data_IF_849293871616
#
_entry.id   IF_849293871616
#
_cell.length_a   1.000
_cell.length_b   1.000
_cell.length_c   1.000
_cell.angle_alpha   90.00
_cell.angle_beta   90.00
_cell.angle_gamma   90.00
#
_symmetry.space_group_name_H-M   'P 1'
#
loop_
_entity.id
_entity.type
_entity.pdbx_description
1 polymer ?
#
# COMPACT_ATOMS: atom_id res chain seq x y z
N UNK A 1 3.40 20.45 -6.18
CA UNK A 1 4.23 19.32 -6.91
C UNK A 1 3.33 18.61 -7.50
N UNK A 2 3.34 18.19 -8.46
CA UNK A 2 2.68 17.24 -9.44
C UNK A 2 3.35 15.41 -8.48
N UNK A 3 2.99 14.49 -8.35
CA UNK A 3 2.72 13.30 -7.33
C UNK A 3 3.07 12.53 -8.07
N UNK A 4 3.14 10.98 -8.55
CA UNK A 4 3.28 10.02 -8.85
C UNK A 4 3.17 9.61 -7.42
N UNK A 5 2.38 8.51 -7.36
CA UNK A 5 1.66 7.54 -6.32
C UNK A 5 2.56 5.83 -6.41
N UNK A 6 3.53 5.60 -5.45
CA UNK A 6 3.81 4.02 -5.90
C UNK A 6 2.58 3.82 -4.93
N UNK A 7 1.65 2.74 -5.35
CA UNK A 7 0.60 1.90 -5.18
C UNK A 7 0.86 0.60 -4.81
N UNK A 8 0.24 -0.27 -4.06
CA UNK A 8 0.68 -1.56 -3.83
C UNK A 8 -0.77 -2.47 -3.52
N UNK A 9 -2.42 -1.67 -3.69
CA UNK A 9 -3.47 -1.80 -2.95
C UNK A 9 -3.40 -1.89 -1.83
N UNK A 10 -2.90 -1.61 -1.06
CA UNK A 10 -2.28 -1.40 0.70
C UNK A 10 -3.34 -0.12 1.27
N UNK A 11 -3.70 -0.30 2.70
CA UNK A 11 -3.82 0.41 3.52
C UNK A 11 -2.66 1.74 3.46
N UNK A 12 -1.08 1.70 3.51
CA UNK A 12 -0.25 2.52 3.37
C UNK A 12 0.18 3.37 2.59
N UNK A 13 0.06 2.60 1.28
CA UNK A 13 0.06 3.51 0.16
C UNK A 13 -1.30 4.62 -0.45
N UNK A 14 -2.17 4.16 0.13
CA UNK A 14 -3.47 4.76 -0.13
C UNK A 14 -3.69 5.67 1.15
N UNK A 15 -3.13 5.64 2.46
CA UNK A 15 -3.12 6.47 3.18
C UNK A 15 -1.67 7.72 3.09
N UNK A 16 -0.92 7.30 2.68
CA UNK A 16 0.15 8.36 2.33
C UNK A 16 -0.10 8.82 1.11
N UNK A 17 -1.30 8.89 -0.18
CA UNK A 17 -1.40 9.62 -0.93
C UNK A 17 -2.17 10.85 -0.67
N UNK A 18 -3.68 10.40 0.56
CA UNK A 18 -3.97 11.09 0.96
C UNK A 18 -3.08 12.35 2.06
N UNK A 19 -2.43 12.09 2.61
CA UNK A 19 -0.81 13.02 3.33
C UNK A 19 -0.87 14.00 2.23
N UNK A 20 -0.31 13.26 1.51
CA UNK A 20 0.22 14.11 0.44
C UNK A 20 -1.15 15.37 -0.26
N UNK A 21 -1.90 14.75 -0.74
CA UNK A 21 -3.23 15.83 -1.20
C UNK A 21 -3.32 16.74 0.28
N UNK A 22 -3.56 16.30 1.97
CA UNK A 22 -3.50 16.71 2.81
C UNK A 22 -2.35 18.08 3.11
N UNK A 23 -1.35 17.92 2.47
CA UNK A 23 -0.06 18.97 2.55
C UNK A 23 -0.21 19.69 1.23
N UNK A 24 -1.06 19.35 0.42
CA UNK A 24 -1.37 20.60 -0.59
C UNK A 24 -0.77 19.97 -2.07
N UNK A 25 -0.36 18.81 -2.24
CA UNK A 25 -0.17 18.36 -3.20
C UNK A 25 -1.19 17.23 -4.02
N UNK A 26 -0.75 17.22 -5.75
CA UNK A 26 -2.07 17.02 -6.43
C UNK A 26 -1.00 15.45 -6.96
N UNK A 27 -1.71 14.08 -6.84
CA UNK A 27 -1.56 12.87 -7.00
C UNK A 27 -2.07 13.07 -8.53
N UNK A 28 -1.15 12.63 -9.74
CA UNK A 28 -1.54 13.00 -11.04
C UNK A 28 -1.36 11.54 -11.62
N UNK A 29 -0.80 10.91 -11.22
CA UNK A 29 -0.37 9.52 -11.88
C UNK A 29 -0.30 8.43 -10.77
N UNK A 30 -0.48 7.25 -10.69
CA UNK A 30 -0.07 5.68 -10.25
C UNK A 30 1.25 5.15 -11.09
N UNK A 31 1.79 4.83 -10.26
CA UNK A 31 2.90 3.69 -10.10
C UNK A 31 3.06 2.24 -9.55
N UNK A 32 3.04 1.11 -9.93
CA UNK A 32 2.95 -0.31 -9.37
C UNK A 32 3.71 -1.57 -10.54
N UNK A 33 4.85 -1.22 -9.65
CA UNK A 33 5.33 -2.68 -10.17
C UNK A 33 4.61 -4.03 -9.46
N UNK A 34 4.73 -5.11 -10.61
CA UNK A 34 4.17 -6.08 -10.17
C UNK A 34 4.92 -7.58 -10.93
N UNK A 35 4.94 -8.63 -10.38
CA UNK A 35 4.76 -10.11 -10.26
C UNK A 35 4.87 -10.30 -11.40
N UNK A 36 6.13 -11.28 -12.27
CA UNK A 36 5.77 -11.51 -13.67
C UNK A 36 4.92 -12.82 -13.74
N UNK A 37 4.48 -13.67 -12.88
CA UNK A 37 4.31 -15.18 -12.90
C UNK A 37 3.32 -15.98 -11.76
N UNK A 38 3.66 -15.23 -10.71
CA UNK A 38 2.96 -15.61 -9.51
C UNK A 38 2.55 -14.61 -8.91
N UNK A 39 1.49 -14.92 -8.21
CA UNK A 39 0.94 -13.80 -7.24
C UNK A 39 1.02 -13.38 -5.58
N UNK A 40 2.32 -14.15 -5.44
CA UNK A 40 3.15 -13.85 -4.37
C UNK A 40 4.48 -14.28 -4.80
N UNK A 41 5.71 -13.22 -4.35
CA UNK A 41 6.82 -13.34 -4.26
C UNK A 41 7.53 -13.19 -2.88
N UNK A 42 8.38 -13.30 -2.83
CA UNK A 42 9.33 -12.92 -1.67
C UNK A 42 9.91 -12.09 -1.45
N UNK A 43 9.12 -11.16 -2.22
CA UNK A 43 9.96 -9.92 -2.30
C UNK A 43 10.10 -8.90 -1.22
N UNK A 44 10.93 -8.52 -0.27
CA UNK A 44 11.37 -7.78 0.79
C UNK A 44 10.46 -6.22 0.77
N UNK A 45 10.68 -5.85 -1.22
CA UNK A 45 10.16 -3.92 -1.42
C UNK A 45 8.98 -4.07 -1.75
N UNK A 46 8.03 -5.41 -2.36
CA UNK A 46 6.74 -4.93 -2.87
C UNK A 46 5.51 -5.77 -2.39
N UNK A 47 4.77 -5.36 -1.74
CA UNK A 47 2.93 -6.09 -2.01
C UNK A 47 3.18 -6.80 -3.14
N UNK A 48 2.30 -8.62 -3.21
CA UNK A 48 2.13 -9.03 -4.74
C UNK A 48 0.77 -9.60 -4.72
N UNK A 49 0.71 -9.93 -2.84
CA UNK A 49 -0.85 -10.31 -2.91
C UNK A 49 -2.33 -9.07 -3.24
N UNK A 50 -2.78 -9.45 -4.22
CA UNK A 50 -4.10 -7.90 -4.55
C UNK A 50 -3.69 -7.67 -5.93
N UNK A 51 -2.17 -7.57 -6.35
CA UNK A 51 -1.73 -6.94 -7.93
C UNK A 51 -2.93 -6.95 -8.83
N UNK A 52 -3.74 -8.20 -8.88
CA UNK A 52 -5.13 -8.82 -9.95
C UNK A 52 -5.55 -7.30 -9.75
N UNK A 53 -6.41 -6.52 -8.86
CA UNK A 53 -7.29 -5.40 -8.53
C UNK A 53 -6.62 -4.14 -8.67
N UNK A 54 -5.42 -4.17 -8.98
CA UNK A 54 -4.73 -3.11 -9.23
C UNK A 54 -5.17 -1.80 -9.89
N UNK A 55 -5.41 -2.18 -11.39
CA UNK A 55 -6.30 -1.85 -12.39
C UNK A 55 -7.20 -1.30 -11.77
N UNK A 56 -7.79 -1.35 -10.82
CA UNK A 56 -9.05 -0.71 -10.58
C UNK A 56 -9.29 0.54 -9.92
N UNK A 57 -7.83 0.63 -9.25
CA UNK A 57 -7.45 1.84 -9.06
C UNK A 57 -7.28 3.38 -9.66
N UNK A 58 -7.07 2.54 -11.11
CA UNK A 58 -6.80 3.98 -12.14
C UNK A 58 -8.78 4.54 -12.09
N UNK A 59 -8.98 3.64 -12.47
CA UNK A 59 -10.77 3.96 -12.24
C UNK A 59 -11.36 4.74 -11.43
N UNK A 60 -10.94 4.03 -10.23
CA UNK A 60 -12.13 4.42 -8.77
C UNK A 60 -11.09 5.67 -8.66
N UNK A 61 -9.98 5.92 -8.77
CA UNK A 61 -9.59 7.33 -8.62
C UNK A 61 -9.43 8.54 -10.32
N UNK A 62 -9.83 7.68 -11.23
CA UNK A 62 -9.97 8.76 -11.96
C UNK A 62 -8.51 9.37 -12.80
N UNK A 63 -7.17 8.38 -12.34
CA UNK A 63 -5.85 8.49 -13.42
C UNK A 63 -4.98 7.32 -14.00
N UNK A 64 -4.39 8.18 -14.88
CA UNK A 64 -3.51 6.95 -15.08
C UNK A 64 -2.67 5.86 -14.52
N UNK A 65 -2.58 5.39 -14.92
CA UNK A 65 -2.06 4.12 -14.21
C UNK A 65 -0.67 3.37 -14.73
N UNK A 66 0.63 3.43 -14.89
CA UNK A 66 1.74 3.11 -15.00
C UNK A 66 2.06 1.39 -14.26
N UNK A 67 2.34 0.23 -14.87
CA UNK A 67 2.74 -0.71 -14.58
C UNK A 67 4.28 -1.08 -15.37
N UNK A 68 4.82 -1.68 -14.72
CA UNK A 68 5.96 -2.49 -14.92
C UNK A 68 6.24 -4.17 -14.33
N UNK A 69 6.81 -4.46 -14.89
CA UNK A 69 6.81 -6.35 -14.72
C UNK A 69 8.18 -6.10 -13.70
N UNK A 70 8.17 -6.98 -12.99
CA UNK A 70 9.39 -6.55 -12.06
C UNK A 70 10.24 -7.90 -12.80
N UNK A 71 11.32 -7.66 -13.44
CA UNK A 71 12.29 -8.09 -14.19
C UNK A 71 13.67 -8.81 -12.98
N UNK A 72 14.13 -7.86 -12.21
CA UNK A 72 15.48 -8.06 -11.17
C UNK A 72 14.89 -8.82 -10.31
N UNK A 73 16.15 -9.06 -9.41
CA UNK A 73 15.84 -9.41 -7.73
C UNK A 73 16.45 -8.88 -7.31
N UNK A 74 16.27 -8.75 -5.44
CA UNK A 74 16.92 -8.26 -4.22
C UNK A 74 18.49 -8.72 -4.38
N UNK A 75 19.12 -7.93 -5.32
CA UNK A 75 20.66 -8.49 -5.25
C UNK A 75 21.79 -7.64 -4.15
N UNK A 76 21.16 -5.96 -4.39
CA UNK A 76 21.63 -5.39 -2.94
C UNK A 76 21.02 -5.20 -1.96
N UNK A 77 21.51 -6.23 -0.77
CA UNK A 77 20.51 -6.15 0.27
C UNK A 77 21.14 -5.49 1.50
N UNK A 78 22.51 -4.55 1.03
CA UNK A 78 22.77 -3.71 2.41
C UNK A 78 22.00 -2.43 2.76
N UNK A 79 22.35 -1.96 4.24
CA UNK A 79 21.89 -1.02 4.43
C UNK A 79 21.64 0.24 3.53
N UNK A 80 22.58 0.66 2.78
CA UNK A 80 22.13 1.56 1.76
C UNK A 80 21.87 1.01 0.25
N UNK A 81 21.72 1.48 -0.68
CA UNK A 81 21.47 1.32 -2.33
C UNK A 81 22.87 1.54 -2.77
N UNK A 82 23.11 0.80 -3.74
CA UNK A 82 24.28 0.88 -4.60
C UNK A 82 23.69 0.54 -6.05
N UNK A 83 23.97 0.93 -7.22
CA UNK A 83 22.94 0.93 -8.72
C UNK A 83 23.48 -0.10 -8.91
N UNK A 84 22.78 -1.60 -8.86
CA UNK A 84 22.77 -2.92 -9.02
C UNK A 84 22.42 -2.80 -10.31
N UNK A 85 23.11 -3.79 -11.48
CA UNK A 85 22.57 -4.14 -12.42
C UNK A 85 22.01 -5.56 -12.41
N UNK A 86 20.60 -6.01 -12.92
CA UNK A 86 19.47 -6.86 -12.78
C UNK A 86 19.04 -6.77 -11.30
N UNK A 87 18.70 -5.79 -10.32
CA UNK A 87 18.25 -5.39 -8.98
C UNK A 87 16.93 -5.28 -9.60
N UNK A 88 15.71 -5.59 -8.92
CA UNK A 88 14.43 -4.92 -8.89
C UNK A 88 14.44 -3.60 -8.60
N UNK A 89 15.56 -3.04 -7.68
CA UNK A 89 15.16 -1.53 -7.48
C UNK A 89 15.64 -0.48 -8.81
N UNK A 90 16.36 -1.20 -9.84
CA UNK A 90 16.36 -0.34 -11.27
C UNK A 90 14.89 -0.66 -12.08
N UNK A 91 14.03 -1.57 -11.96
CA UNK A 91 13.04 -1.62 -12.30
C UNK A 91 12.08 -0.55 -11.76
N UNK A 92 12.28 0.23 -10.62
CA UNK A 92 11.64 1.16 -10.22
C UNK A 92 12.08 2.40 -10.79
N UNK A 93 13.60 2.91 -10.61
CA UNK A 93 13.98 3.47 -11.52
C UNK A 93 13.26 3.50 -12.87
N UNK A 94 13.23 2.50 -14.02
CA UNK A 94 12.47 2.86 -15.24
C UNK A 94 11.40 2.82 -15.18
N UNK A 95 10.47 2.23 -14.22
CA UNK A 95 8.95 2.62 -14.39
C UNK A 95 9.05 4.27 -13.63
N UNK A 96 9.41 5.07 -12.94
CA UNK A 96 9.47 6.40 -12.35
C UNK A 96 9.94 7.11 -13.27
N UNK A 97 10.77 7.25 -13.72
CA UNK A 97 11.31 7.87 -15.48
C UNK A 97 10.30 8.01 -16.38
N UNK A 98 9.88 6.77 -16.70
CA UNK A 98 8.90 6.61 -17.54
C UNK A 98 7.56 7.59 -17.22
N UNK A 99 7.04 7.54 -15.92
CA UNK A 99 6.44 8.57 -15.58
C UNK A 99 6.67 9.82 -15.59
N UNK A 100 8.21 10.40 -15.20
CA UNK A 100 8.25 11.34 -15.36
C UNK A 100 7.98 12.00 -16.57
N UNK A 101 8.56 11.54 -17.11
CA UNK A 101 8.87 11.76 -18.71
C UNK A 101 6.99 11.82 -19.48
N UNK A 102 5.92 11.34 -19.28
CA UNK A 102 5.26 11.92 -19.71
C UNK A 102 4.06 12.81 -18.89
N UNK A 103 4.17 12.11 -17.27
CA UNK A 103 3.38 13.55 -16.25
C UNK A 103 3.94 14.20 -15.50
N UNK A 104 5.61 14.83 -15.86
CA UNK A 104 6.08 15.78 -15.88
C UNK A 104 5.75 15.67 -13.88
N UNK A 105 6.10 14.69 -13.42
CA UNK A 105 5.93 14.44 -12.05
C UNK A 105 7.21 15.18 -11.38
N UNK A 106 7.24 15.85 -9.97
CA UNK A 106 7.98 16.47 -9.23
C UNK A 106 8.75 15.57 -8.00
N UNK A 107 6.96 14.69 -7.36
CA UNK A 107 7.31 14.24 -6.06
C UNK A 107 6.88 12.78 -6.34
N UNK A 108 7.60 11.89 -5.44
CA UNK A 108 6.76 10.35 -5.66
C UNK A 108 5.93 9.94 -3.94
N UNK A 109 4.79 9.86 -4.00
CA UNK A 109 4.09 9.39 -2.64
C UNK A 109 4.57 7.85 -2.25
N UNK A 110 5.01 7.34 -1.04
CA UNK A 110 5.63 6.31 -0.77
C UNK A 110 4.95 6.03 0.70
N UNK A 111 4.20 4.46 0.77
CA UNK A 111 3.81 3.96 1.62
C UNK A 111 4.35 3.69 3.19
N UNK A 112 5.98 3.88 2.94
CA UNK A 112 6.92 2.97 3.51
C UNK A 112 7.01 3.98 5.23
N UNK A 113 6.60 3.03 6.65
CA UNK A 113 5.59 3.14 7.82
C UNK A 113 7.51 2.98 8.37
N UNK A 114 8.06 2.04 8.73
CA UNK A 114 9.18 1.60 9.63
C UNK A 114 10.49 0.77 8.96
N UNK A 115 10.83 0.44 7.39
CA UNK A 115 11.10 -0.46 6.79
C UNK A 115 12.05 0.72 5.86
N UNK A 116 13.63 0.80 6.60
CA UNK A 116 14.73 1.45 6.27
C UNK A 116 14.95 1.05 4.75
N UNK A 117 15.12 0.09 4.48
CA UNK A 117 15.02 -0.96 3.54
C UNK A 117 14.43 -0.32 2.14
N UNK A 118 12.81 -0.34 2.65
CA UNK A 118 12.38 0.37 0.92
C UNK A 118 12.66 1.92 0.80
N UNK A 119 12.56 2.60 1.97
CA UNK A 119 12.76 3.86 2.04
C UNK A 119 13.82 4.50 1.32
N UNK A 120 15.23 3.48 1.83
CA UNK A 120 16.59 3.91 1.23
C UNK A 120 16.56 3.90 -0.53
N UNK A 121 15.93 2.31 -0.59
CA UNK A 121 15.94 2.15 -2.18
C UNK A 121 15.15 3.20 -3.10
N UNK A 122 13.93 3.71 -2.45
CA UNK A 122 13.18 4.52 -3.12
C UNK A 122 13.95 6.22 -3.41
N UNK A 123 14.75 6.55 -1.93
CA UNK A 123 14.99 7.79 -1.64
C UNK A 123 16.49 8.00 -2.97
N UNK A 124 17.13 6.74 -3.18
CA UNK A 124 18.10 6.72 -4.01
C UNK A 124 17.72 6.59 -5.57
N UNK A 125 16.62 6.08 -6.01
CA UNK A 125 16.04 6.41 -7.45
C UNK A 125 15.43 7.62 -7.71
N UNK A 126 14.66 8.50 -6.35
CA UNK A 126 13.96 9.67 -6.22
C UNK A 126 15.55 10.59 -6.77
N UNK A 127 16.75 10.56 -6.14
CA UNK A 127 17.72 11.28 -6.18
C UNK A 127 18.38 11.11 -7.82
N UNK A 128 18.48 10.18 -8.47
CA UNK A 128 19.06 9.80 -9.35
C UNK A 128 17.95 11.02 -10.55
N UNK A 129 16.67 10.77 -10.49
CA UNK A 129 15.67 11.54 -11.09
C UNK A 129 15.39 12.79 -10.98
N UNK A 130 16.22 13.02 -10.05
CA UNK A 130 15.62 14.75 -9.03
C UNK A 130 14.03 15.03 -9.29
N UNK A 131 13.58 13.79 -8.26
CA UNK A 131 12.22 13.59 -7.38
C UNK A 131 12.38 13.66 -5.94
N UNK A 132 11.19 14.16 -5.64
CA UNK A 132 11.40 14.60 -3.92
C UNK A 132 10.50 13.27 -3.44
N UNK A 133 11.27 12.15 -2.66
CA UNK A 133 10.46 11.45 -2.07
C UNK A 133 9.00 11.86 -0.84
N UNK A 134 8.01 11.66 -0.98
CA UNK A 134 7.38 11.64 -0.11
C UNK A 134 6.73 10.65 1.01
N UNK A 135 7.31 10.49 1.96
CA UNK A 135 7.20 9.26 2.79
C UNK A 135 6.65 10.11 4.33
N UNK A 136 5.30 10.45 4.65
CA UNK A 136 4.91 11.05 5.50
C UNK A 136 4.48 10.40 6.79
N UNK A 137 4.54 8.83 6.33
CA UNK A 137 4.11 7.84 7.24
C UNK A 137 5.39 7.44 8.50
N UNK A 138 6.57 7.80 7.69
CA UNK A 138 7.55 7.50 7.98
C UNK A 138 8.25 8.03 10.12
N UNK A 139 8.28 6.16 10.06
CA UNK A 139 8.34 6.80 11.60
C UNK A 139 7.38 7.30 12.64
N UNK A 140 6.25 7.40 12.03
CA UNK A 140 5.03 7.50 13.15
C UNK A 140 4.62 6.57 14.29
N UNK A 141 3.73 6.69 15.14
CA UNK A 141 3.27 5.70 15.39
C UNK A 141 2.41 5.07 15.14
N UNK A 142 2.85 3.36 14.93
CA UNK A 142 2.01 2.26 14.30
C UNK A 142 0.28 2.45 14.83
N UNK A 143 -0.18 2.16 15.80
CA UNK A 143 -0.76 2.38 16.71
C UNK A 143 -2.09 3.82 16.16
N UNK A 144 -1.62 4.94 16.77
CA UNK A 144 -2.12 6.15 15.54
C UNK A 144 -2.06 6.23 14.42
N UNK A 145 -1.34 5.69 13.62
CA UNK A 145 -1.66 5.14 12.33
C UNK A 145 -2.94 4.59 12.06
N UNK A 146 -2.80 3.45 12.42
CA UNK A 146 -3.78 2.79 12.13
C UNK A 146 -5.23 3.23 12.58
N UNK A 147 -5.54 3.59 14.07
CA UNK A 147 -6.71 4.59 13.90
C UNK A 147 -6.36 5.98 13.28
N UNK A 148 -6.03 6.58 13.06
CA UNK A 148 -6.13 7.66 11.97
C UNK A 148 -6.30 7.18 10.39
N UNK A 149 -5.78 6.07 10.05
CA UNK A 149 -6.36 5.78 8.63
C UNK A 149 -7.92 5.19 9.22
N UNK A 150 -8.76 4.41 9.83
CA UNK A 150 -10.20 4.25 10.24
C UNK A 150 -10.64 5.16 10.26
N UNK A 151 -10.21 6.41 11.12
CA UNK A 151 -10.97 7.11 11.58
C UNK A 151 -11.22 8.66 10.26
N UNK A 152 -10.42 8.37 9.25
CA UNK A 152 -10.42 9.01 7.72
C UNK A 152 -11.18 8.32 6.62
N UNK A 153 -11.76 7.49 7.26
CA UNK A 153 -12.89 6.47 6.47
C UNK A 153 -12.13 5.91 5.06
N UNK A 154 -10.35 5.58 5.53
CA UNK A 154 -9.92 4.13 5.03
C UNK A 154 -10.53 2.86 4.89
N UNK A 155 -11.09 2.34 4.29
CA UNK A 155 -11.86 1.19 4.07
C UNK A 155 -11.13 -0.07 3.51
N UNK A 156 -10.32 -0.77 4.51
CA UNK A 156 -9.29 -1.62 4.03
C UNK A 156 -9.78 -3.40 4.54
N UNK A 157 -9.48 -4.09 3.66
CA UNK A 157 -9.57 -5.59 4.10
C UNK A 157 -8.21 -6.03 4.27
N UNK A 158 -8.30 -7.22 5.26
CA UNK A 158 -7.38 -8.17 5.37
C UNK A 158 -6.97 -9.20 4.44
N UNK A 159 -6.14 -9.22 4.01
CA UNK A 159 -6.10 -9.84 2.53
C UNK A 159 -4.68 -11.07 2.29
N UNK A 160 -3.81 -10.93 3.47
CA UNK A 160 -2.85 -11.82 3.78
C UNK A 160 -2.54 -11.36 5.36
N UNK A 161 -2.50 -13.04 6.20
CA UNK A 161 -1.87 -13.11 7.34
C UNK A 161 -1.03 -14.04 6.96
N UNK A 162 0.40 -14.26 8.00
CA UNK A 162 1.66 -14.40 8.35
C UNK A 162 1.80 -14.19 9.36
N UNK A 163 1.19 -14.18 10.97
CA UNK A 163 1.77 -14.27 12.22
C UNK A 163 1.11 -15.17 12.72
N UNK A 164 2.10 -15.12 14.16
CA UNK A 164 1.28 -15.86 15.23
C UNK A 164 0.32 -15.08 15.91
N UNK A 165 -1.17 -15.90 16.10
CA UNK A 165 -2.12 -15.02 16.60
C UNK A 165 -3.16 -14.64 15.38
N UNK A 166 -2.28 -14.88 14.01
CA UNK A 166 -3.10 -14.60 13.34
C UNK A 166 -3.88 -16.02 12.70
N UNK A 167 -4.89 -15.95 12.31
CA UNK A 167 -5.63 -17.13 11.75
C UNK A 167 -6.37 -17.16 10.33
N UNK A 168 -5.90 -17.34 8.94
CA UNK A 168 -6.73 -17.54 7.64
C UNK A 168 -8.15 -17.21 7.62
N UNK A 169 -8.32 -18.59 8.35
CA UNK A 169 -10.25 -18.56 8.52
C UNK A 169 -10.81 -17.94 8.98
N UNK A 170 -10.51 -16.88 10.09
CA UNK A 170 -10.93 -16.22 11.02
C UNK A 170 -10.92 -14.67 10.80
N UNK A 171 -9.44 -14.30 10.01
CA UNK A 171 -9.01 -13.26 10.29
C UNK A 171 -9.31 -12.56 8.86
N UNK A 172 -8.73 -13.32 7.11
CA UNK A 172 -8.93 -12.95 6.10
C UNK A 172 -10.34 -12.39 5.76
N UNK A 173 -9.98 -11.31 5.08
CA UNK A 173 -11.61 -10.61 4.36
C UNK A 173 -12.19 -9.90 5.30
N UNK A 174 -12.05 -9.24 6.85
CA UNK A 174 -12.11 -8.52 7.59
C UNK A 174 -11.94 -6.98 7.40
N UNK A 175 -12.86 -6.50 7.90
CA UNK A 175 -12.61 -4.90 7.88
C UNK A 175 -11.53 -4.63 8.76
N UNK A 176 -10.51 -3.77 8.65
CA UNK A 176 -9.12 -3.68 9.26
C UNK A 176 -9.40 -2.54 10.49
N UNK A 177 -10.62 -1.67 10.17
CA UNK A 177 -11.48 -1.44 11.30
C UNK A 177 -11.99 -2.07 12.54
N UNK A 178 -12.30 -3.74 12.27
CA UNK A 178 -12.83 -4.42 13.35
C UNK A 178 -11.80 -5.24 13.69
N UNK A 179 -10.44 -5.17 13.32
CA UNK A 179 -9.41 -6.16 13.35
C UNK A 179 -8.06 -4.82 14.87
N UNK A 180 -8.77 -3.96 14.10
CA UNK A 180 -8.00 -3.08 14.86
C UNK A 180 -7.46 -3.12 16.60
N UNK A 181 -8.65 -3.94 17.40
CA UNK A 181 -8.65 -3.61 18.89
C UNK A 181 -7.74 -5.48 18.91
N UNK A 182 -8.15 -6.19 18.01
CA UNK A 182 -7.30 -7.26 17.92
C UNK A 182 -5.95 -7.20 17.53
N UNK A 183 -5.77 -6.41 16.61
CA UNK A 183 -4.39 -6.27 16.55
C UNK A 183 -3.34 -5.37 17.44
N UNK A 184 -3.84 -4.46 18.09
CA UNK A 184 -3.30 -4.13 19.50
C UNK A 184 -3.24 -4.66 20.53
N UNK A 185 -3.75 -5.94 20.78
CA UNK A 185 -3.84 -6.80 21.67
C UNK A 185 -2.81 -7.89 20.92
N UNK A 186 -2.80 -8.17 20.02
CA UNK A 186 -1.56 -9.28 19.41
C UNK A 186 0.14 -8.45 19.64
N UNK A 187 -0.03 -7.08 19.20
CA UNK A 187 1.28 -6.41 19.17
C UNK A 187 1.20 -6.18 21.16
N UNK A 188 0.55 -5.94 21.76
CA UNK A 188 1.16 -5.86 23.60
C UNK A 188 1.51 -7.22 23.79
N UNK A 189 0.85 -8.53 23.17
CA UNK A 189 1.75 -10.09 23.41
C UNK A 189 2.39 -10.66 23.29
N UNK A 190 2.70 -10.18 22.04
CA UNK A 190 3.61 -11.12 21.47
C UNK A 190 4.54 -9.86 20.52
N UNK A 191 4.69 -8.79 20.70
CA UNK A 191 5.29 -7.51 19.78
C UNK A 191 4.86 -7.60 18.28
N UNK A 192 4.03 -7.91 17.69
CA UNK A 192 3.81 -8.40 16.10
C UNK A 192 3.86 -6.57 15.93
N UNK A 193 3.85 -6.18 15.03
CA UNK A 193 3.71 -4.85 14.11
C UNK A 193 2.20 -4.66 14.08
N UNK A 194 1.38 -3.57 14.78
CA UNK A 194 -0.45 -3.22 14.45
C UNK A 194 -0.04 -2.58 13.22
N UNK A 195 0.70 -1.78 12.38
CA UNK A 195 0.50 -1.85 10.89
C UNK A 195 1.07 -3.20 10.06
N UNK A 196 1.34 -4.32 10.64
CA UNK A 196 1.59 -5.37 9.82
C UNK A 196 3.17 -5.16 9.12
N UNK A 197 4.32 -4.12 9.70
CA UNK A 197 5.46 -3.73 9.68
C UNK A 197 6.19 -5.21 9.20
N UNK A 198 6.66 -5.75 8.14
CA UNK A 198 7.05 -7.12 8.17
C UNK A 198 6.56 -8.17 7.67
N UNK A 199 5.56 -8.00 7.34
CA UNK A 199 4.78 -8.81 6.46
C UNK A 199 3.61 -9.76 6.85
N UNK A 200 3.60 -9.34 8.46
CA UNK A 200 2.29 -10.12 9.53
C UNK A 200 0.95 -10.44 8.86
N UNK A 201 0.47 -9.19 8.41
CA UNK A 201 -0.61 -9.18 7.40
C UNK A 201 -0.81 -8.24 6.04
N UNK A 202 -1.14 -8.49 5.20
CA UNK A 202 -1.51 -7.29 4.02
C UNK A 202 -3.09 -6.98 3.56
N UNK A 203 -3.05 -6.22 3.29
CA UNK A 203 -4.07 -5.09 2.92
C UNK A 203 -4.70 -4.73 2.09
N UNK A 204 -5.96 -4.66 1.38
CA UNK A 204 -6.32 -4.39 0.18
C UNK A 204 -7.23 -3.17 0.51
N UNK A 205 -7.04 -1.86 -0.08
CA UNK A 205 -8.23 -0.64 0.34
C UNK A 205 -9.07 -0.34 -0.93
N UNK A 206 -10.60 -0.92 -0.05
CA UNK A 206 -12.05 -0.97 -1.38
C UNK A 206 -12.57 0.38 -1.40
N UNK A 207 -12.20 1.21 -0.34
CA UNK A 207 -12.25 2.82 -0.11
C UNK A 207 -11.75 3.53 0.24
N UNK A 208 -11.45 4.87 -0.26
CA UNK A 208 -10.80 6.11 0.78
C UNK A 208 -11.61 7.21 0.00
N UNK A 209 -11.14 8.34 0.89
CA UNK A 209 -11.44 9.79 0.57
C UNK A 209 -10.90 10.27 -0.89
N UNK A 210 -10.07 9.79 -1.73
CA UNK A 210 -9.74 10.03 -3.02
C UNK A 210 -10.08 9.17 -3.87
N UNK A 211 -10.95 8.08 -3.54
CA UNK A 211 -12.02 7.24 -4.76
C UNK A 211 -12.82 7.91 -5.41
N UNK A 212 -13.01 8.41 -6.40
CA UNK A 212 -14.55 8.32 -7.03
C UNK A 212 -15.29 7.37 -6.99
N UNK A 213 -14.63 5.95 -6.82
CA UNK A 213 -15.55 5.16 -7.46
C UNK A 213 -14.89 3.99 -5.82
N UNK A 214 -16.11 3.44 -5.36
CA UNK A 214 -15.04 2.29 -4.39
C UNK A 214 -14.93 0.79 -5.33
N UNK A 215 -14.63 0.20 -4.59
CA UNK A 215 -13.83 -1.22 -5.22
C UNK A 215 -14.88 -2.29 -4.56
N UNK A 216 -15.59 -3.10 -5.57
CA UNK A 216 -16.26 -4.37 -5.06
C UNK A 216 -15.74 -5.50 -5.33
N UNK A 217 -15.74 -6.56 -4.31
CA UNK A 217 -15.44 -7.81 -4.13
C UNK A 217 -16.21 -8.66 -4.67
N UNK A 218 -16.81 -9.64 -5.83
CA UNK A 218 -17.60 -10.15 -6.55
C UNK A 218 -17.34 -11.84 -6.20
N UNK A 219 -16.55 -11.87 -5.97
CA UNK A 219 -15.89 -13.34 -6.11
C UNK A 219 -14.13 -13.09 -5.27
N UNK A 220 -13.92 -14.30 -4.50
CA UNK A 220 -12.92 -14.60 -4.37
C UNK A 220 -12.70 -16.00 -3.61
N UNK A 221 -11.34 -16.33 -3.39
CA UNK A 221 -11.08 -17.41 -2.67
C UNK A 221 -9.99 -17.49 -1.76
N UNK A 222 -9.62 -18.59 -0.79
CA UNK A 222 -9.08 -18.44 0.44
C UNK A 222 -7.57 -19.35 0.39
N UNK A 223 -6.64 -18.69 -0.50
CA UNK A 223 -5.46 -19.72 -1.02
C UNK A 223 -4.91 -19.91 0.70
N UNK A 224 -4.29 -21.02 0.98
CA UNK A 224 -3.22 -21.52 2.16
C UNK A 224 -2.22 -21.75 1.95
N UNK A 225 -1.20 -20.91 2.01
CA UNK A 225 0.14 -21.09 1.60
C UNK A 225 0.88 -22.14 2.48
N UNK A 226 0.80 -21.85 4.05
CA UNK A 226 1.53 -23.03 4.69
C UNK A 226 0.07 -23.04 6.33
N UNK A 227 0.20 -24.20 6.18
CA UNK A 227 -0.77 -24.81 7.30
C UNK A 227 -0.19 -24.88 8.44
N UNK A 228 0.96 -24.14 8.89
CA UNK A 228 1.98 -24.37 10.38
C UNK A 228 0.90 -24.17 11.11
N UNK A 229 1.35 -25.28 12.44
CA UNK A 229 0.18 -25.28 13.73
C UNK A 229 0.22 -23.66 14.18
N UNK A 230 1.16 -23.22 14.38
CA UNK A 230 1.45 -21.51 15.33
C UNK A 230 1.29 -20.73 14.32
N UNK A 231 1.52 -20.28 12.90
CA UNK A 231 2.06 -19.32 11.98
C UNK A 231 1.65 -19.74 10.58
N UNK A 232 0.09 -19.98 10.29
CA UNK A 232 -0.80 -20.46 8.81
C UNK A 232 -0.19 -19.05 8.45
N UNK A 233 0.24 -19.06 7.09
CA UNK A 233 -0.20 -18.24 6.06
C UNK A 233 -0.86 -18.22 5.14
N UNK A 234 -2.13 -17.58 4.80
CA UNK A 234 -2.89 -17.78 4.24
C UNK A 234 -3.37 -16.05 3.26
N UNK A 235 -3.89 -16.36 2.03
CA UNK A 235 -3.95 -14.50 1.30
C UNK A 235 -5.43 -14.79 0.69
N UNK A 236 -5.94 -14.14 0.26
CA UNK A 236 -6.86 -14.03 -0.47
C UNK A 236 -6.91 -13.67 -1.96
N UNK A 237 -6.88 -14.78 -2.81
CA UNK A 237 -7.33 -14.47 -4.28
C UNK A 237 -8.97 -13.95 -4.85
N UNK A 238 -8.04 -12.79 -5.46
CA UNK A 238 -9.68 -12.23 -5.95
C UNK A 238 -9.49 -12.37 -7.45
N UNK A 239 -10.94 -13.47 -7.52
CA UNK A 239 -11.41 -13.90 -8.98
C UNK A 239 -11.88 -12.50 -9.75
N UNK A 240 -12.77 -11.95 -9.12
CA UNK A 240 -13.72 -11.27 -9.26
C UNK A 240 -13.64 -9.80 -8.84
N UNK A 241 -13.90 -8.68 -9.19
CA UNK A 241 -14.20 -7.30 -8.96
C UNK A 241 -14.54 -6.18 -9.80
N UNK A 242 -14.97 -5.28 -9.52
CA UNK A 242 -15.46 -4.00 -10.57
C UNK A 242 -15.51 -3.04 -9.43
N UNK A 243 -16.10 -1.69 -10.12
CA UNK A 243 -16.31 -1.09 -9.36
C UNK A 243 -17.37 -0.37 -9.42
N UNK A 244 -18.00 0.55 -8.19
CA UNK A 244 -19.15 1.25 -8.29
C UNK A 244 -19.21 2.85 -7.45
N UNK A 245 -20.11 3.89 -8.55
CA UNK A 245 -20.11 4.87 -8.17
C UNK A 245 -20.64 5.07 -6.89
N UNK A 246 -19.88 6.03 -5.75
CA UNK A 246 -20.42 6.52 -4.79
C UNK A 246 -21.85 6.97 -4.89
N UNK A 247 -22.36 6.25 -4.00
CA UNK A 247 -23.79 7.11 -3.24
C UNK A 247 -23.23 8.84 -3.20
N UNK A 248 -23.87 9.65 -3.85
CA UNK A 248 -23.86 10.78 -3.48
C UNK A 248 -24.05 11.44 -1.71
N UNK A 249 -22.45 11.22 -1.28
CA UNK A 249 -23.03 11.88 0.33
C UNK A 249 -22.08 13.09 -0.19
N UNK A 250 -22.66 14.45 0.05
CA UNK A 250 -21.89 15.43 -0.34
C UNK A 250 -21.24 15.73 1.68
N UNK A 251 -19.49 14.97 1.09
CA UNK A 251 -18.91 15.26 2.09
C UNK A 251 -17.89 16.28 1.48
N UNK A 252 -17.42 16.53 3.17
CA UNK A 252 -16.83 17.26 2.97
C UNK A 252 -15.42 17.19 1.97
N UNK A 253 -14.70 18.25 1.64
CA UNK A 253 -13.62 18.06 1.01
C UNK A 253 -12.39 17.37 1.25
N UNK A 254 -11.87 16.10 1.06
CA UNK A 254 -10.35 15.28 0.94
C UNK A 254 -9.89 16.33 2.00
N UNK A 255 -9.36 16.87 2.13
CA UNK A 255 -9.05 18.11 2.86
C UNK A 255 -9.17 18.66 3.89
N UNK A 256 -10.66 18.83 4.20
CA UNK A 256 -11.10 19.20 5.44
C UNK A 256 -11.29 17.88 6.07
N UNK A 257 -12.07 17.00 5.70
CA UNK A 257 -11.55 15.50 6.11
C UNK A 257 -10.47 15.39 6.99
N UNK A 258 -9.55 15.61 6.64
CA UNK A 258 -8.00 14.98 6.42
C UNK A 258 -7.33 16.19 8.19
N UNK A 259 -8.09 17.44 8.16
CA UNK A 259 -7.66 18.36 8.78
C UNK A 259 -8.50 18.39 10.30
N UNK A 260 -9.85 17.72 9.87
CA UNK A 260 -10.59 17.14 11.31
C UNK A 260 -10.01 15.90 11.94
N UNK A 261 -9.34 14.72 11.27
CA UNK A 261 -8.83 13.81 11.77
C UNK A 261 -7.72 14.35 12.45
N UNK A 262 -6.81 15.16 12.00
CA UNK A 262 -5.41 15.51 12.56
C UNK A 262 -5.86 16.51 13.86
N UNK A 263 -7.02 16.65 13.77
CA UNK A 263 -7.02 17.81 15.39
C UNK A 263 -8.06 17.08 16.38
N UNK A 264 -8.27 15.96 16.15
CA UNK A 264 -8.46 15.01 17.47
C UNK A 264 -7.61 14.32 17.77
N UNK A 265 -6.55 13.73 17.41
CA UNK A 265 -5.00 13.08 18.09
C UNK A 265 -4.67 14.38 19.31
#
# INVERSE_FOLDING_TARGET
MKVVALISGGKDSCYNMMQCVAAGHQIVALANLRPANKDELDSYMYQTVGHQAIDLYAEAMDLPLYRRTIQGSSLDTGRNYSQTEGDEVEDLYHLLNMVQEKEDVEAVSVGAILSDYQRVRVENVCVRLGLQPLAYLWRRDQATLLSEMISCDLHALLIKVAAFGLDPEKHLGKPLADMEPYLTQLSEKYGVHVCGEGGEYETFTLDCPLFKKRLVIDAMETVIHSADAFAPVGYLHFSMMHTEDKVNVSLPSCRVRLFLCRSHS
#
